data_IF_668797209947
#
_entry.id   IF_668797209947
#
_cell.length_a   1.000
_cell.length_b   1.000
_cell.length_c   1.000
_cell.angle_alpha   90.00
_cell.angle_beta   90.00
_cell.angle_gamma   90.00
#
_symmetry.space_group_name_H-M   'P 1'
#
loop_
_entity.id
_entity.type
_entity.pdbx_description
1 polymer ?
#
# COMPACT_ATOMS: atom_id res chain seq x y z
N UNK A 1 5.95 -7.36 -7.06
CA UNK A 1 4.26 -7.77 -6.73
C UNK A 1 4.37 -6.69 -5.20
N UNK A 2 5.00 -7.27 -3.95
CA UNK A 2 5.29 -6.51 -2.73
C UNK A 2 5.47 -4.65 -2.57
N UNK A 3 6.28 -4.25 -3.59
CA UNK A 3 6.22 -2.98 -3.75
C UNK A 3 4.99 -2.33 -4.26
N UNK A 4 3.93 -2.43 -5.29
CA UNK A 4 2.38 -2.15 -5.74
C UNK A 4 1.69 -2.11 -4.20
N UNK A 5 1.89 -3.55 -3.80
CA UNK A 5 0.60 -3.75 -2.78
C UNK A 5 0.95 -2.38 -1.65
N UNK A 6 2.78 -2.87 -0.54
CA UNK A 6 3.11 -1.72 -0.02
C UNK A 6 3.01 0.34 -0.14
N UNK A 7 2.62 0.07 -1.43
CA UNK A 7 2.43 1.74 -2.18
C UNK A 7 1.14 1.89 -1.57
N UNK A 8 0.35 1.04 -2.35
CA UNK A 8 -1.46 1.16 -1.97
C UNK A 8 -1.27 1.38 -0.48
N UNK A 9 -0.70 0.30 0.32
CA UNK A 9 -1.19 0.29 1.88
C UNK A 9 -0.64 1.88 2.46
N UNK A 10 0.24 2.24 2.07
CA UNK A 10 0.92 3.67 2.29
C UNK A 10 -0.23 5.31 2.11
N UNK A 11 -1.06 4.96 0.49
CA UNK A 11 -1.68 5.67 0.40
C UNK A 11 -2.87 5.10 1.16
N UNK A 12 -3.81 4.56 1.58
CA UNK A 12 -4.55 3.71 2.88
C UNK A 12 -3.83 4.56 4.15
N UNK A 13 -3.14 4.29 4.52
CA UNK A 13 -2.38 4.95 5.43
C UNK A 13 -2.74 6.50 5.98
N UNK A 14 -2.11 7.41 4.48
CA UNK A 14 -2.41 8.54 4.46
C UNK A 14 -3.69 9.15 4.34
N UNK A 15 -4.65 8.42 3.54
CA UNK A 15 -5.70 9.08 3.19
C UNK A 15 -6.55 8.79 5.31
N UNK A 16 -5.82 7.54 5.93
CA UNK A 16 -6.80 7.46 7.25
C UNK A 16 -6.43 8.52 8.09
N UNK A 17 -5.30 9.21 7.83
CA UNK A 17 -4.32 9.89 9.22
C UNK A 17 -5.32 11.87 8.55
N UNK A 18 -5.08 11.76 7.20
CA UNK A 18 -6.22 12.34 6.92
C UNK A 18 -7.52 12.92 7.17
N UNK A 19 -7.97 11.54 7.35
CA UNK A 19 -9.48 11.26 7.25
C UNK A 19 -9.92 11.63 8.78
N UNK A 20 -8.68 12.01 9.99
CA UNK A 20 -8.65 11.84 11.37
C UNK A 20 -9.24 10.56 12.12
N UNK A 21 -9.19 9.41 11.32
CA UNK A 21 -9.81 8.33 11.54
C UNK A 21 -8.98 7.55 12.84
N UNK A 22 -7.48 8.21 13.11
CA UNK A 22 -6.71 7.68 13.92
C UNK A 22 -7.05 8.31 15.38
N UNK A 23 -7.74 9.67 14.88
CA UNK A 23 -8.22 10.33 16.17
C UNK A 23 -9.47 9.67 16.54
N UNK A 24 -10.42 9.23 16.01
CA UNK A 24 -11.87 8.71 16.38
C UNK A 24 -11.66 7.74 16.96
N UNK A 25 -10.67 7.04 16.67
CA UNK A 25 -10.03 5.16 17.73
C UNK A 25 -9.01 6.01 18.90
N UNK A 26 -8.43 6.85 18.75
CA UNK A 26 -7.03 7.02 19.65
C UNK A 26 -5.83 6.05 19.00
N UNK A 27 -6.03 5.89 17.98
CA UNK A 27 -4.60 5.05 17.33
C UNK A 27 -3.58 6.15 16.30
N UNK A 28 -3.93 7.39 16.86
CA UNK A 28 -3.20 8.24 15.79
C UNK A 28 -1.28 8.28 15.57
N UNK A 29 -1.28 7.78 16.52
CA UNK A 29 0.11 7.79 16.70
C UNK A 29 0.79 6.20 16.11
N UNK A 30 -0.08 5.43 16.50
CA UNK A 30 0.40 3.58 16.09
C UNK A 30 0.45 4.14 14.07
N UNK A 31 -1.31 4.99 13.69
CA UNK A 31 -0.87 5.01 12.33
C UNK A 31 0.17 5.66 11.60
N UNK A 32 0.57 6.50 12.79
CA UNK A 32 1.80 7.55 12.08
C UNK A 32 3.03 6.66 12.32
N UNK A 33 3.15 5.64 13.45
CA UNK A 33 4.35 5.12 13.56
C UNK A 33 4.15 3.86 12.15
N UNK A 34 2.81 3.48 11.71
CA UNK A 34 3.01 2.14 10.69
C UNK A 34 4.04 3.60 9.77
N UNK A 35 3.03 4.16 9.11
CA UNK A 35 3.43 4.95 8.16
C UNK A 35 4.58 5.17 7.48
N UNK A 36 5.17 5.51 8.88
CA UNK A 36 6.91 5.84 8.82
C UNK A 36 7.93 4.64 8.83
N UNK A 37 7.52 3.81 8.93
CA UNK A 37 8.04 2.27 8.91
C UNK A 37 7.67 1.48 7.56
N UNK A 38 6.96 1.53 7.37
CA UNK A 38 6.40 1.14 5.53
C UNK A 38 7.18 2.19 4.75
N UNK A 39 7.13 3.21 4.85
CA UNK A 39 8.04 4.65 3.80
C UNK A 39 9.14 4.20 3.78
N UNK A 40 9.86 4.09 5.06
CA UNK A 40 11.64 3.66 5.14
C UNK A 40 11.50 2.17 4.46
N UNK A 41 11.17 1.32 4.54
CA UNK A 41 10.47 0.31 3.87
C UNK A 41 10.42 -0.22 2.63
N UNK A 42 9.93 0.90 1.85
CA UNK A 42 9.35 0.92 0.47
C UNK A 42 10.83 1.44 -0.38
N UNK A 43 11.75 2.03 0.50
CA UNK A 43 12.66 2.83 -0.15
C UNK A 43 13.76 1.98 -0.62
N UNK A 44 13.63 0.52 0.15
CA UNK A 44 14.47 -0.78 -0.07
C UNK A 44 13.74 -1.77 -0.99
N UNK A 45 12.81 -2.19 -1.05
CA UNK A 45 11.31 -3.34 -1.34
C UNK A 45 12.12 -3.40 -2.54
N UNK A 46 12.45 -2.51 -3.19
CA UNK A 46 12.92 -2.89 -4.92
C UNK A 46 14.11 -3.96 -5.09
N UNK A 47 15.16 -3.18 -4.17
CA UNK A 47 16.34 -4.01 -4.26
C UNK A 47 16.05 -5.40 -3.77
N UNK A 48 15.44 -5.50 -2.22
CA UNK A 48 15.20 -6.39 -1.62
C UNK A 48 14.27 -7.63 -3.11
N UNK A 49 13.29 -7.23 -3.92
CA UNK A 49 13.08 -8.18 -4.61
C UNK A 49 13.62 -9.08 -5.53
N UNK A 50 14.82 -8.10 -6.32
CA UNK A 50 15.70 -8.31 -7.26
C UNK A 50 16.83 -9.68 -6.42
N UNK A 51 17.05 -8.95 -5.43
CA UNK A 51 17.71 -10.12 -4.40
C UNK A 51 17.30 -11.21 -3.76
N UNK A 52 15.90 -11.33 -3.68
CA UNK A 52 15.39 -12.16 -2.69
C UNK A 52 15.26 -13.47 -3.93
N UNK A 53 16.16 -13.40 -5.06
CA UNK A 53 15.97 -15.19 -5.79
C UNK A 53 17.26 -16.13 -5.21
N UNK A 54 18.02 -15.20 -4.66
CA UNK A 54 19.53 -15.53 -4.56
C UNK A 54 19.74 -15.83 -3.04
N UNK A 55 18.85 -15.00 -2.26
CA UNK A 55 19.08 -15.05 -1.18
C UNK A 55 17.80 -15.78 -0.21
N UNK A 56 17.67 -16.62 0.35
CA UNK A 56 16.70 -17.28 1.23
C UNK A 56 16.42 -16.73 2.60
N UNK A 57 17.36 -15.94 3.15
CA UNK A 57 16.93 -15.17 4.40
C UNK A 57 15.85 -14.20 4.06
N UNK A 58 17.02 -13.02 2.86
CA UNK A 58 16.02 -12.25 2.40
C UNK A 58 14.39 -12.64 1.44
N UNK A 59 14.43 -13.43 1.23
CA UNK A 59 12.82 -14.10 0.69
C UNK A 59 12.22 -14.04 2.16
N UNK A 60 12.62 -15.10 2.97
CA UNK A 60 11.89 -15.17 4.30
C UNK A 60 11.49 -13.86 4.88
N UNK A 61 12.22 -13.01 4.78
CA UNK A 61 12.00 -11.74 5.60
C UNK A 61 11.26 -10.69 4.75
N UNK A 62 10.93 -10.62 3.39
CA UNK A 62 9.95 -10.22 2.11
C UNK A 62 8.71 -11.13 2.61
N UNK A 63 8.37 -11.99 3.11
CA UNK A 63 7.31 -13.02 3.40
C UNK A 63 6.81 -12.54 5.11
N UNK A 64 7.52 -12.54 6.02
CA UNK A 64 7.49 -11.37 7.04
C UNK A 64 6.94 -9.91 7.06
N UNK A 65 7.29 -9.62 5.94
CA UNK A 65 6.76 -8.06 5.72
C UNK A 65 5.91 -8.10 4.52
N UNK A 66 5.50 -8.72 4.01
CA UNK A 66 4.19 -8.77 3.22
C UNK A 66 3.12 -9.16 4.64
N UNK A 67 3.09 -10.56 5.14
CA UNK A 67 2.08 -10.91 6.16
C UNK A 67 1.56 -9.66 7.32
N UNK A 68 2.65 -8.64 7.82
CA UNK A 68 2.33 -7.72 8.33
C UNK A 68 1.83 -6.85 7.77
N UNK A 69 2.14 -6.39 6.48
CA UNK A 69 1.36 -5.56 5.49
C UNK A 69 0.25 -6.01 5.41
N UNK A 70 -0.13 -7.11 5.22
CA UNK A 70 -1.77 -7.62 5.30
C UNK A 70 -2.30 -7.44 6.26
N UNK A 71 -1.75 -7.50 7.18
CA UNK A 71 -2.69 -7.32 9.16
C UNK A 71 -3.03 -6.15 9.20
N UNK A 72 -1.77 -5.20 8.53
CA UNK A 72 -2.30 -3.83 8.75
C UNK A 72 -3.37 -3.23 7.90
N UNK A 73 -3.25 -3.67 6.61
CA UNK A 73 -4.61 -3.15 5.77
C UNK A 73 -5.73 -3.66 6.74
N UNK A 74 -5.72 -5.10 6.75
CA UNK A 74 -7.13 -5.64 7.51
C UNK A 74 -7.91 -4.71 8.78
N UNK A 75 -6.60 -4.56 9.37
CA UNK A 75 -7.03 -3.81 10.79
C UNK A 75 -7.49 -2.23 9.92
N UNK A 76 -6.70 -1.54 9.09
CA UNK A 76 -7.47 -0.25 8.16
C UNK A 76 -9.39 -1.07 7.62
N UNK A 77 -9.33 -1.89 6.92
CA UNK A 77 -10.24 -2.03 6.32
C UNK A 77 -11.40 -2.59 7.30
N UNK A 78 -11.38 -2.45 9.01
CA UNK A 78 -12.27 -3.08 9.88
C UNK A 78 -12.85 -1.68 10.48
N UNK A 79 -11.43 -0.47 10.42
CA UNK A 79 -11.72 0.49 11.39
C UNK A 79 -12.54 1.69 10.29
N UNK A 80 -11.97 1.68 8.72
CA UNK A 80 -13.10 1.86 7.32
C UNK A 80 -14.58 1.38 8.03
N UNK A 81 -14.88 0.60 7.46
CA UNK A 81 -15.75 -0.77 7.94
C UNK A 81 -16.82 0.16 9.40
N UNK A 82 -16.05 0.14 10.74
CA UNK A 82 -16.34 0.49 11.77
C UNK A 82 -17.27 2.06 11.71
N UNK A 83 -15.88 3.07 11.44
CA UNK A 83 -16.58 4.26 10.69
C UNK A 83 -17.65 4.51 10.00
N UNK A 84 -18.07 3.96 8.85
CA UNK A 84 -19.28 3.75 8.47
C UNK A 84 -20.68 3.41 9.05
N UNK A 85 -20.23 2.68 9.85
CA UNK A 85 -21.36 2.09 10.92
C UNK A 85 -21.65 3.03 11.77
N UNK A 86 -20.71 3.78 12.05
CA UNK A 86 -21.11 4.58 13.43
C UNK A 86 -21.78 5.54 13.35
N UNK A 87 -21.58 6.42 11.80
CA UNK A 87 -22.35 7.23 11.20
C UNK A 87 -23.50 7.09 10.76
N UNK A 88 -24.35 5.77 11.03
CA UNK A 88 -25.95 5.13 11.22
C UNK A 88 -26.20 5.17 12.33
N UNK A 89 -25.60 4.89 13.51
CA UNK A 89 -26.26 4.95 14.70
C UNK A 89 -26.32 6.04 15.31
N UNK A 90 -27.44 6.58 16.00
CA UNK A 90 -27.99 7.81 16.46
C UNK A 90 -26.95 8.24 17.55
N UNK A 91 -26.49 7.34 18.53
CA UNK A 91 -25.57 7.83 19.20
C UNK A 91 -23.59 8.30 18.64
N UNK A 92 -23.58 7.74 17.34
CA UNK A 92 -22.62 8.23 17.00
C UNK A 92 -21.35 7.26 17.89
N UNK A 93 -19.80 8.30 17.93
CA UNK A 93 -19.08 8.25 18.77
C UNK A 93 -18.94 7.88 20.12
N UNK A 94 -20.25 8.20 20.72
CA UNK A 94 -20.73 7.90 22.12
C UNK A 94 -21.12 5.71 22.05
N UNK A 95 -21.32 5.15 21.05
CA UNK A 95 -22.13 3.45 20.96
C UNK A 95 -20.96 3.20 21.83
N UNK A 96 -22.06 2.07 22.97
CA UNK A 96 -20.77 1.18 23.50
C UNK A 96 -20.09 0.50 22.77
N UNK A 97 -20.53 -0.22 21.58
CA UNK A 97 -19.76 -0.86 20.59
C UNK A 97 -18.10 -0.42 20.43
N UNK A 98 -17.74 0.88 19.94
CA UNK A 98 -16.80 1.79 20.12
C UNK A 98 -15.91 1.02 20.98
N UNK A 99 -16.51 1.41 22.55
CA UNK A 99 -15.13 0.23 23.19
C UNK A 99 -14.90 -0.56 23.12
N UNK A 100 -15.61 -1.52 23.10
CA UNK A 100 -14.91 -3.46 22.78
C UNK A 100 -14.67 -3.31 21.81
N UNK A 101 -14.84 -2.23 20.21
CA UNK A 101 -13.94 -2.00 19.00
C UNK A 101 -12.04 -1.93 19.34
N UNK A 102 -12.49 -0.75 19.82
CA UNK A 102 -11.15 -0.13 20.22
C UNK A 102 -10.17 -1.04 20.95
N UNK A 103 -10.56 -1.61 22.04
CA UNK A 103 -9.84 -3.07 22.92
C UNK A 103 -9.39 -3.89 21.64
N UNK A 104 -10.50 -4.25 20.82
CA UNK A 104 -9.75 -5.34 20.14
C UNK A 104 -8.94 -4.89 19.02
N UNK A 105 -9.04 -4.06 18.19
CA UNK A 105 -8.45 -3.39 17.48
C UNK A 105 -6.86 -2.73 17.87
N UNK A 106 -6.78 -2.15 19.33
CA UNK A 106 -5.87 -1.81 19.76
C UNK A 106 -4.79 -2.99 20.55
N UNK A 107 -5.50 -4.38 21.00
CA UNK A 107 -4.69 -4.94 20.91
C UNK A 107 -3.68 -5.71 19.62
N UNK A 108 -4.65 -5.59 18.45
CA UNK A 108 -4.17 -6.23 17.30
C UNK A 108 -3.33 -5.70 16.60
N UNK A 109 -3.20 -4.24 16.92
CA UNK A 109 -2.54 -2.83 16.43
C UNK A 109 -0.81 -3.18 17.16
N UNK A 110 -0.95 -3.59 18.30
CA UNK A 110 -0.15 -3.68 19.22
C UNK A 110 0.84 -4.94 19.10
N UNK A 111 0.57 -6.06 18.84
CA UNK A 111 0.92 -6.78 18.16
C UNK A 111 1.68 -7.36 16.83
N UNK A 112 0.78 -6.73 15.70
CA UNK A 112 1.58 -6.30 14.50
C UNK A 112 2.40 -5.34 14.36
N UNK A 113 2.53 -3.93 15.41
CA UNK A 113 3.72 -3.20 15.25
C UNK A 113 4.86 -4.01 16.28
N UNK A 114 4.99 -4.61 17.15
CA UNK A 114 6.21 -5.68 17.56
C UNK A 114 6.69 -6.91 16.56
N UNK A 115 5.49 -7.31 15.68
CA UNK A 115 6.19 -8.07 14.23
C UNK A 115 6.60 -6.64 13.81
N UNK A 116 6.18 -5.84 12.96
CA UNK A 116 6.71 -5.05 12.38
C UNK A 116 8.14 -4.16 13.08
N UNK A 117 8.33 -4.05 13.92
CA UNK A 117 9.55 -3.65 15.14
C UNK A 117 10.72 -4.62 14.27
N UNK A 118 10.40 -5.71 14.28
CA UNK A 118 11.06 -7.04 14.48
C UNK A 118 11.62 -7.15 13.16
N UNK A 119 10.94 -7.04 12.06
CA UNK A 119 11.17 -6.90 10.94
C UNK A 119 11.73 -6.02 9.89
N UNK A 120 11.34 -4.87 11.03
CA UNK A 120 12.65 -3.43 10.53
C UNK A 120 13.82 -3.68 11.33
N UNK A 121 13.92 -4.11 12.36
CA UNK A 121 15.38 -4.69 12.60
C UNK A 121 16.41 -5.74 11.80
N UNK A 122 15.43 -6.89 11.49
CA UNK A 122 15.96 -7.68 10.50
C UNK A 122 16.42 -6.88 9.35
N UNK A 123 15.94 -5.97 8.60
CA UNK A 123 16.51 -5.32 7.47
C UNK A 123 18.31 -4.95 7.49
N UNK A 124 18.77 -4.65 9.03
CA UNK A 124 20.24 -4.20 8.99
C UNK A 124 20.78 -5.39 8.48
N UNK A 125 20.63 -6.47 8.41
CA UNK A 125 21.53 -7.74 7.65
C UNK A 125 21.55 -7.93 6.75
N UNK A 126 20.59 -7.54 5.57
CA UNK A 126 20.76 -7.58 4.63
C UNK A 126 21.02 -6.35 3.55
N UNK A 127 21.78 -5.13 3.84
CA UNK A 127 22.69 -4.21 3.08
C UNK A 127 22.50 -3.90 1.77
N UNK A 128 21.14 -3.70 2.16
CA UNK A 128 19.88 -3.43 0.70
C UNK A 128 20.16 -1.86 1.02
N UNK A 129 20.67 -1.29 -0.97
CA UNK A 129 20.54 -0.23 -1.41
C UNK A 129 19.22 0.25 -1.09
N UNK A 130 19.30 1.75 -1.12
CA UNK A 130 18.47 2.75 -0.89
C UNK A 130 18.12 3.41 -2.42
N UNK A 131 16.94 3.19 -3.31
CA UNK A 131 16.95 3.59 -4.53
C UNK A 131 16.22 5.34 -4.08
N UNK A 132 17.47 6.37 -4.89
CA UNK A 132 16.48 7.34 -5.12
C UNK A 132 15.42 7.33 -5.80
N UNK A 133 14.22 7.56 -5.30
CA UNK A 133 13.32 7.54 -6.00
C UNK A 133 13.30 8.91 -7.13
N UNK A 134 13.96 9.05 -8.25
CA UNK A 134 14.48 9.53 -9.69
C UNK A 134 12.90 9.15 -10.21
N UNK A 135 11.75 9.41 -9.82
CA UNK A 135 10.40 9.05 -10.24
C UNK A 135 10.75 9.72 -12.04
N UNK A 136 11.82 9.13 -12.68
CA UNK A 136 11.73 8.86 -14.38
C UNK A 136 10.35 8.05 -14.13
N UNK A 137 9.04 8.43 -14.79
CA UNK A 137 8.50 7.52 -15.14
C UNK A 137 8.76 7.28 -16.53
N UNK A 138 9.34 6.15 -16.28
CA UNK A 138 9.46 5.10 -17.72
C UNK A 138 8.07 5.16 -18.29
N UNK A 139 7.42 6.20 -19.19
CA UNK A 139 6.76 5.37 -19.91
C UNK A 139 6.55 4.58 -20.22
N UNK A 140 5.70 3.28 -20.46
CA UNK A 140 5.60 2.14 -21.26
C UNK A 140 6.28 2.73 -22.77
N UNK A 141 7.08 2.21 -22.98
CA UNK A 141 7.83 2.71 -24.83
C UNK A 141 5.88 2.13 -25.52
N UNK A 142 4.77 1.90 -25.40
CA UNK A 142 3.87 1.77 -26.26
C UNK A 142 3.24 3.00 -26.43
N UNK A 143 3.60 4.43 -25.27
CA UNK A 143 3.07 5.60 -25.92
C UNK A 143 3.73 5.89 -27.06
N UNK A 144 3.32 6.00 -28.19
CA UNK A 144 3.52 6.41 -29.75
C UNK A 144 2.89 7.51 -29.95
N UNK A 145 4.31 8.72 -30.00
CA UNK A 145 3.38 9.64 -30.48
C UNK A 145 4.01 9.77 -31.93
N UNK A 146 3.65 8.91 -32.71
CA UNK A 146 4.30 8.98 -34.17
C UNK A 146 3.79 10.36 -34.50
N UNK A 147 4.29 11.04 -35.18
CA UNK A 147 3.86 11.73 -36.82
C UNK A 147 3.24 10.11 -37.48
N UNK A 148 2.52 10.64 -37.94
CA UNK A 148 1.57 9.82 -38.30
C UNK A 148 2.79 8.82 -39.82
N UNK A 149 3.09 7.86 -39.56
CA UNK A 149 3.82 7.50 -41.16
C UNK A 149 2.95 7.31 -41.82
N UNK A 150 2.99 8.37 -42.98
CA UNK A 150 1.93 7.92 -43.92
C UNK A 150 1.59 6.63 -44.96
N UNK A 151 1.18 5.77 -44.44
CA UNK A 151 0.48 4.51 -44.80
C UNK A 151 -0.13 4.38 -45.92
N UNK A 152 0.34 3.74 -46.73
CA UNK A 152 -0.18 3.77 -48.17
C UNK A 152 -0.63 2.65 -48.36
N UNK A 153 -2.25 2.45 -49.13
CA UNK A 153 -2.79 0.72 -49.36
C UNK A 153 -3.79 -0.05 -48.30
N UNK A 154 -4.01 1.31 -47.59
CA UNK A 154 -5.17 0.64 -46.57
C UNK A 154 -6.38 1.36 -46.54
N UNK A 155 -6.35 2.24 -47.42
CA UNK A 155 -7.67 2.86 -47.77
C UNK A 155 -8.75 2.05 -47.59
N UNK A 156 -8.99 1.22 -48.28
CA UNK A 156 -9.83 -0.14 -48.53
C UNK A 156 -10.53 -0.29 -47.16
N UNK A 157 -9.52 -0.84 -45.88
CA UNK A 157 -9.76 -1.07 -44.76
C UNK A 157 -10.23 -0.26 -43.87
N UNK A 158 -9.99 1.14 -44.05
CA UNK A 158 -10.39 2.26 -43.22
C UNK A 158 -11.68 2.63 -43.45
N UNK A 159 -12.07 3.01 -44.80
CA UNK A 159 -13.56 2.67 -45.35
C UNK A 159 -14.21 1.80 -44.83
N UNK A 160 -13.98 0.83 -44.80
CA UNK A 160 -14.78 -0.57 -43.96
C UNK A 160 -14.74 -0.07 -43.06
N UNK A 161 -13.87 -0.14 -41.82
CA UNK A 161 -13.77 0.60 -40.57
C UNK A 161 -14.91 1.94 -40.05
N UNK A 162 -14.92 3.14 -41.04
CA UNK A 162 -15.65 3.95 -41.35
C UNK A 162 -16.94 4.09 -40.80
N UNK A 163 -17.51 2.60 -41.80
CA UNK A 163 -18.90 2.33 -42.27
C UNK A 163 -19.66 1.36 -40.71
N UNK A 164 -18.73 0.95 -40.00
CA UNK A 164 -19.26 0.28 -39.10
C UNK A 164 -19.71 1.35 -37.80
N UNK A 165 -18.65 2.22 -37.67
CA UNK A 165 -19.38 3.37 -36.50
C UNK A 165 -19.68 4.40 -36.93
#
# INVERSE_FOLDING_TARGET
>A
MAEAFIQILLDNLTSFIQEEVGLFFGFENEFNKLLSTFSTIQIVIEDAQEKQLKDKPLENWLQKLNVAAYEADDILGECRTETARLKHYRLGRYHPRIITFRLKIGKRMKEMMEKLDIIAKERADFHLREKIIERQAARPETGFVLTEPQVYGRDKEEDEIVKIL
#
